data_IF_048411724392
#
_entry.id   IF_048411724392
#
_cell.length_a   1.000
_cell.length_b   1.000
_cell.length_c   1.000
_cell.angle_alpha   90.00
_cell.angle_beta   90.00
_cell.angle_gamma   90.00
#
_symmetry.space_group_name_H-M   'P 1'
#
loop_
_entity.id
_entity.type
_entity.pdbx_description
1 polymer ?
#
# COMPACT_ATOMS: atom_id res chain seq x y z
N UNK A 1 2.31 16.87 9.18
CA UNK A 1 1.79 15.68 9.19
C UNK A 1 0.68 15.10 8.69
N UNK A 2 0.21 14.09 7.70
CA UNK A 2 -0.73 13.40 7.27
C UNK A 2 -1.55 12.71 8.15
N UNK A 3 -2.90 12.51 7.36
CA UNK A 3 -3.78 12.00 8.49
C UNK A 3 -4.28 10.87 7.48
N UNK A 4 -3.49 9.82 8.24
CA UNK A 4 -3.21 8.53 7.52
C UNK A 4 -4.71 7.48 8.00
N UNK A 5 -5.00 7.11 6.68
CA UNK A 5 -7.02 5.85 7.33
C UNK A 5 -6.39 4.74 6.83
N UNK A 6 -6.28 4.16 7.62
CA UNK A 6 -6.51 2.26 6.74
C UNK A 6 -7.26 1.78 8.07
N UNK A 7 -8.36 1.35 6.97
CA UNK A 7 -9.81 0.76 7.69
C UNK A 7 -9.67 -0.75 7.25
N UNK A 8 -10.46 -1.03 8.14
CA UNK A 8 -10.80 -2.29 8.59
C UNK A 8 -10.79 -3.24 7.10
N UNK A 9 -11.44 -2.63 5.92
CA UNK A 9 -11.66 -3.16 4.69
C UNK A 9 -10.04 -3.01 4.11
N UNK A 10 -9.25 -2.24 4.15
CA UNK A 10 -7.77 -2.36 3.88
C UNK A 10 -6.62 -3.38 4.35
N UNK A 11 -7.17 -3.55 5.59
CA UNK A 11 -6.17 -4.92 5.63
C UNK A 11 -7.19 -6.49 5.69
N UNK A 12 -8.23 -6.21 5.20
CA UNK A 12 -8.60 -7.56 4.82
C UNK A 12 -8.69 -7.88 3.32
N UNK A 13 -7.83 -7.11 2.37
CA UNK A 13 -7.72 -7.60 1.36
C UNK A 13 -5.82 -8.20 1.59
N UNK A 14 -5.31 -8.12 2.64
CA UNK A 14 -4.28 -8.60 2.63
C UNK A 14 -4.40 -10.24 3.18
N UNK A 15 -5.87 -10.12 3.31
CA UNK A 15 -6.21 -12.23 3.84
C UNK A 15 -5.64 -13.37 3.19
N UNK A 16 -6.59 -13.03 1.10
CA UNK A 16 -5.85 -14.16 0.30
C UNK A 16 -4.37 -14.80 0.23
N UNK A 17 -3.50 -13.44 0.63
CA UNK A 17 -2.33 -13.39 0.57
C UNK A 17 -1.70 -14.28 1.67
N UNK A 18 -2.14 -14.56 2.46
CA UNK A 18 -1.99 -15.22 3.96
C UNK A 18 -1.84 -17.30 3.01
N UNK A 19 -2.50 -17.18 2.08
CA UNK A 19 -2.24 -19.16 1.59
C UNK A 19 -0.94 -18.83 0.38
N UNK A 20 -0.19 -17.98 0.06
CA UNK A 20 0.82 -17.72 -0.19
C UNK A 20 2.28 -17.16 -0.04
N UNK A 21 2.11 -17.15 1.59
CA UNK A 21 2.85 -16.80 2.55
C UNK A 21 3.38 -17.69 3.74
N UNK A 22 4.30 -18.14 4.08
CA UNK A 22 4.64 -18.57 5.78
C UNK A 22 3.75 -17.16 6.65
N UNK A 23 3.54 -17.86 7.75
CA UNK A 23 3.44 -17.26 8.78
C UNK A 23 4.19 -15.63 9.45
N UNK A 24 5.12 -16.26 9.28
CA UNK A 24 6.14 -15.61 9.39
C UNK A 24 6.65 -13.99 8.79
N UNK A 25 6.88 -15.07 6.97
CA UNK A 25 6.84 -14.13 6.16
C UNK A 25 5.59 -12.77 5.87
N UNK A 26 3.88 -13.76 6.23
CA UNK A 26 2.95 -12.74 6.52
C UNK A 26 2.96 -11.89 7.57
N UNK A 27 3.82 -12.31 8.71
CA UNK A 27 3.99 -10.89 9.57
C UNK A 27 4.64 -10.12 9.33
N UNK A 28 5.99 -10.45 8.70
CA UNK A 28 6.86 -9.28 8.25
C UNK A 28 6.43 -8.73 7.57
N UNK A 29 5.63 -8.75 5.80
CA UNK A 29 4.80 -7.93 5.25
C UNK A 29 3.37 -6.50 6.30
N UNK A 30 2.71 -7.52 7.38
CA UNK A 30 1.95 -6.78 7.92
C UNK A 30 3.11 -5.66 8.82
N UNK A 31 4.46 -6.01 9.38
CA UNK A 31 5.10 -4.99 10.20
C UNK A 31 5.54 -3.72 8.82
N UNK A 32 6.15 -4.24 7.84
CA UNK A 32 6.45 -3.45 6.57
C UNK A 32 5.58 -2.58 6.29
N UNK A 33 4.10 -2.51 6.29
CA UNK A 33 3.10 -2.13 6.09
C UNK A 33 2.84 -1.23 6.83
N UNK A 34 2.74 -1.16 8.51
CA UNK A 34 3.18 -0.40 9.54
C UNK A 34 3.90 0.29 9.44
N UNK A 35 5.17 0.14 9.14
CA UNK A 35 6.62 1.08 8.92
C UNK A 35 5.88 2.13 7.93
N UNK A 36 5.29 1.49 7.00
CA UNK A 36 5.63 2.31 5.31
C UNK A 36 4.09 3.95 5.92
N UNK A 37 2.82 3.09 6.99
CA UNK A 37 1.77 3.82 7.06
C UNK A 37 2.78 5.32 8.14
N UNK A 38 3.76 5.06 8.64
CA UNK A 38 4.05 5.97 9.94
C UNK A 38 5.32 6.79 8.77
N UNK A 39 5.75 6.15 7.93
CA UNK A 39 5.88 7.61 6.71
C UNK A 39 5.08 7.99 6.06
N UNK A 40 4.15 8.08 5.58
CA UNK A 40 3.19 8.35 5.15
C UNK A 40 2.60 9.20 6.08
N UNK A 41 2.18 8.91 6.99
CA UNK A 41 2.27 10.08 8.35
C UNK A 41 3.02 11.01 8.56
N UNK A 42 3.98 10.90 8.68
CA UNK A 42 5.27 12.18 8.82
C UNK A 42 5.62 12.49 7.43
N UNK A 43 5.43 12.05 6.09
CA UNK A 43 6.34 12.53 4.92
C UNK A 43 5.34 13.06 4.32
N UNK A 44 4.07 11.66 3.94
CA UNK A 44 2.83 12.08 2.96
C UNK A 44 3.72 11.15 1.53
N UNK A 45 4.74 10.24 1.80
CA UNK A 45 5.32 9.58 0.16
C UNK A 45 6.23 8.48 1.66
N UNK A 46 6.26 7.38 0.86
CA UNK A 46 7.50 6.51 1.35
C UNK A 46 8.49 6.69 0.37
N UNK A 47 9.55 6.60 1.25
CA UNK A 47 11.12 6.99 0.84
C UNK A 47 12.14 5.76 0.82
N UNK A 48 11.35 4.48 1.77
CA UNK A 48 12.41 2.99 2.01
C UNK A 48 13.00 2.71 0.58
N UNK A 49 14.23 2.61 0.59
CA UNK A 49 14.68 2.36 -0.85
C UNK A 49 14.45 0.61 -1.11
N UNK A 50 14.32 0.85 -2.05
CA UNK A 50 13.34 -0.42 -3.27
C UNK A 50 12.04 -0.55 -3.21
N UNK A 51 11.02 -0.09 -2.29
CA UNK A 51 9.61 0.15 -2.18
C UNK A 51 9.19 0.78 -3.49
N UNK A 52 10.09 1.58 -4.35
CA UNK A 52 9.35 1.78 -5.66
C UNK A 52 7.82 2.73 -5.45
N UNK A 53 8.16 4.00 -4.57
CA UNK A 53 6.73 4.60 -4.27
C UNK A 53 6.63 4.93 -6.07
N UNK A 54 5.57 4.82 -6.39
CA UNK A 54 5.21 5.24 -8.02
C UNK A 54 3.69 5.47 -7.78
N UNK A 55 2.84 6.71 -8.77
CA UNK A 55 1.73 6.81 -9.27
C UNK A 55 1.16 5.85 -9.76
N UNK A 56 -0.02 5.23 -9.99
CA UNK A 56 -0.66 4.19 -10.81
C UNK A 56 -1.30 4.44 -11.94
N UNK A 57 -1.23 4.56 -12.93
CA UNK A 57 -1.00 5.01 -14.29
C UNK A 57 -2.14 4.51 -15.05
N UNK A 58 -2.78 3.24 -14.44
CA UNK A 58 -3.69 2.38 -15.32
C UNK A 58 -5.06 2.04 -14.69
N UNK A 59 -6.36 2.21 -14.90
CA UNK A 59 -7.30 2.05 -14.37
C UNK A 59 -7.37 0.49 -13.70
N UNK A 60 -8.33 0.98 -12.35
CA UNK A 60 -9.51 1.70 -11.62
C UNK A 60 -8.49 2.69 -11.47
N UNK A 61 -7.42 3.04 -11.29
CA UNK A 61 -6.48 3.87 -10.21
C UNK A 61 -5.97 5.28 -11.02
N UNK A 62 -5.75 5.29 -12.65
CA UNK A 62 -5.12 6.21 -13.53
C UNK A 62 -5.76 7.03 -13.24
N UNK A 63 -6.28 7.85 -11.97
CA UNK A 63 -6.72 9.59 -11.89
C UNK A 63 -5.77 10.04 -11.36
N UNK A 64 -4.22 9.46 -11.14
CA UNK A 64 -2.90 10.48 -11.07
C UNK A 64 -3.13 10.55 -9.22
N UNK A 65 -3.97 10.22 -8.26
CA UNK A 65 -4.06 10.06 -7.16
C UNK A 65 -3.84 9.28 -6.52
N UNK A 66 -3.93 7.68 -6.77
CA UNK A 66 -3.52 6.53 -6.55
C UNK A 66 -1.78 6.74 -6.65
N UNK A 67 -1.73 5.72 -5.47
CA UNK A 67 -0.11 5.10 -5.51
C UNK A 67 0.26 3.75 -5.47
N UNK A 68 1.36 3.46 -5.45
CA UNK A 68 1.84 2.02 -5.48
C UNK A 68 2.84 2.09 -4.77
N UNK A 69 3.12 1.14 -3.54
CA UNK A 69 5.12 0.83 -3.61
C UNK A 69 4.72 -0.61 -2.92
N UNK A 70 5.44 -0.89 -3.67
CA UNK A 70 5.94 -2.60 -3.15
C UNK A 70 6.49 -2.34 -2.20
N UNK A 71 6.41 -4.26 -1.33
CA UNK A 71 7.43 -4.40 -0.27
C UNK A 71 7.67 -6.01 -0.29
N UNK A 72 8.35 -6.29 0.28
CA UNK A 72 9.17 -7.95 0.45
C UNK A 72 9.22 -8.40 -1.39
N UNK A 73 10.58 -8.33 -1.23
CA UNK A 73 11.37 -8.57 -2.62
C UNK A 73 10.56 -8.72 -3.87
N UNK A 74 9.67 -7.24 -3.51
CA UNK A 74 8.51 -6.58 -4.82
C UNK A 74 7.47 -7.55 -5.55
N UNK A 75 7.30 -8.71 -4.52
CA UNK A 75 6.17 -9.30 -4.55
C UNK A 75 4.52 -9.08 -3.72
N UNK A 76 4.88 -7.57 -3.09
CA UNK A 76 3.76 -7.34 -2.47
C UNK A 76 3.44 -5.69 -2.30
N UNK A 77 2.19 -5.47 -3.26
CA UNK A 77 2.31 -4.17 -3.58
C UNK A 77 1.15 -3.54 -2.95
N UNK A 78 1.21 -2.29 -2.49
CA UNK A 78 0.58 -1.81 -1.06
C UNK A 78 0.02 -0.34 -1.82
N UNK A 79 -1.42 -0.14 -2.33
CA UNK A 79 -2.16 0.73 -2.61
C UNK A 79 -2.20 2.15 -1.86
N UNK A 80 -2.43 3.11 -2.19
CA UNK A 80 -3.20 4.48 -0.95
C UNK A 80 -3.39 5.10 -2.36
N UNK A 81 -4.76 6.20 -1.62
CA UNK A 81 -4.68 7.45 -2.16
C UNK A 81 -4.30 8.57 -1.87
N UNK A 82 -3.83 9.61 -2.13
CA UNK A 82 -3.32 10.53 -1.99
C UNK A 82 -4.25 11.77 -2.65
N UNK A 83 -4.46 12.90 -1.21
CA UNK A 83 -5.31 14.13 -0.96
C UNK A 83 -3.88 14.73 -0.83
N UNK A 84 -4.07 15.80 -1.74
CA UNK A 84 -2.85 16.77 -0.86
C UNK A 84 -3.60 17.86 -0.23
N UNK A 85 -4.63 18.19 -1.32
CA UNK A 85 -5.93 19.01 -0.12
C UNK A 85 -6.43 18.60 1.23
N UNK A 86 -5.72 18.88 2.25
CA UNK A 86 -6.01 18.63 3.50
C UNK A 86 -4.80 17.59 4.44
N UNK A 87 -4.12 16.98 3.43
CA UNK A 87 -2.91 16.30 3.59
C UNK A 87 -3.33 14.70 4.21
N UNK A 88 -4.49 14.55 3.57
CA UNK A 88 -5.12 12.90 3.70
C UNK A 88 -4.77 11.97 2.99
N UNK A 89 -4.24 11.08 3.53
CA UNK A 89 -4.11 9.54 3.14
C UNK A 89 -5.08 8.66 3.19
N UNK A 90 -6.13 7.80 2.32
CA UNK A 90 -6.10 7.04 2.20
C UNK A 90 -5.72 5.10 2.18
N UNK A 91 -5.56 4.51 2.68
CA UNK A 91 -4.95 3.09 2.17
C UNK A 91 -5.97 2.44 1.78
N UNK A 92 -5.49 1.69 0.59
CA UNK A 92 -6.86 1.19 -0.63
C UNK A 92 -7.16 -0.43 0.04
N UNK A 93 -5.80 -1.18 -0.44
CA UNK A 93 -5.35 -2.44 -0.41
C UNK A 93 -3.88 -2.46 -0.43
N UNK A 94 -3.85 -3.92 0.00
CA UNK A 94 -2.29 -4.78 -0.16
C UNK A 94 -2.80 -5.69 -0.95
N UNK A 95 -2.06 -6.06 -1.85
CA UNK A 95 -2.33 -7.39 -3.09
C UNK A 95 -0.73 -7.17 -3.72
N UNK A 96 -1.26 -8.56 -4.37
CA UNK A 96 0.25 -9.15 -5.08
C UNK A 96 -0.50 -9.11 -7.05
N UNK A 97 0.45 -8.87 -7.56
CA UNK A 97 0.53 -8.78 -8.51
C UNK A 97 -0.71 -8.98 -9.50
N UNK A 98 -1.33 -10.44 -9.36
CA UNK A 98 -2.29 -11.08 -10.06
C UNK A 98 -3.20 -10.91 -9.36
N UNK A 99 -3.55 -10.12 -8.24
CA UNK A 99 -4.88 -9.63 -7.39
C UNK A 99 -5.13 -8.17 -7.53
N UNK A 100 -3.88 -7.36 -8.01
CA UNK A 100 -4.48 -5.87 -7.67
C UNK A 100 -5.74 -5.77 -8.74
N UNK A 101 -6.87 -5.06 -8.89
CA UNK A 101 -7.60 -4.70 -9.58
C UNK A 101 -6.82 -3.82 -10.82
N UNK A 102 -7.05 -4.70 -12.11
CA UNK A 102 -7.01 -4.12 -13.10
C UNK A 102 -8.31 -4.78 -14.26
N UNK A 103 -8.30 -3.61 -14.89
CA UNK A 103 -9.23 -3.53 -16.26
C UNK A 103 -9.02 -4.86 -17.26
#
# INVERSE_FOLDING_TARGET
MWDVKASPDFWRTAVPLKAKYTHDQFAFVIRSVREAICELAQKGKVEESGWHDHVLEHPPFGDGHFFEFHTFDDDVLVVYYKRERKHVIRMVGIYDHASIPSD
#
